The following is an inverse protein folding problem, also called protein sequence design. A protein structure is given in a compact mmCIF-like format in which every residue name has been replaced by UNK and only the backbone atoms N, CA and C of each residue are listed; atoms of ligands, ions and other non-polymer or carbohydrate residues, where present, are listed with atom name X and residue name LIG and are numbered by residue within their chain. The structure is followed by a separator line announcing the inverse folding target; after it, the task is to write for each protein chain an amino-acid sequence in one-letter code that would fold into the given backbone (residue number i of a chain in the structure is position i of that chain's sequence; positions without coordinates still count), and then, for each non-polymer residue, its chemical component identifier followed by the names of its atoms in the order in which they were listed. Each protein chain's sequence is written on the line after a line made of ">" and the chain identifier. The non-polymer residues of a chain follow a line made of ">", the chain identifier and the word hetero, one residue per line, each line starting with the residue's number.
data_IF_216916722594
#
_entry.id   IF_216916722594
#
_cell.length_a   1.000
_cell.length_b   1.000
_cell.length_c   1.000
_cell.angle_alpha   90.00
_cell.angle_beta   90.00
_cell.angle_gamma   90.00
#
_symmetry.space_group_name_H-M   'P 1'
#
loop_
_entity.id
_entity.type
_entity.pdbx_description
1 polymer ?
#
# COMPACT_ATOMS: atom_id res chain seq x y z
N UNK A 1 -21.87 -13.10 50.69
CA UNK A 1 -20.71 -12.10 50.37
C UNK A 1 -20.01 -13.11 49.66
N UNK A 2 -19.63 -14.39 49.74
CA UNK A 2 -18.40 -15.26 48.98
C UNK A 2 -19.01 -14.87 47.52
N UNK A 3 -20.30 -15.39 47.13
CA UNK A 3 -20.56 -15.42 45.59
C UNK A 3 -20.42 -14.09 44.87
N UNK A 4 -20.45 -13.25 45.64
CA UNK A 4 -20.26 -11.93 44.48
C UNK A 4 -18.88 -11.84 44.94
N UNK A 5 -17.69 -12.43 45.57
CA UNK A 5 -16.01 -11.81 45.24
C UNK A 5 -15.67 -13.15 44.51
N UNK A 6 -16.45 -14.57 44.61
CA UNK A 6 -16.10 -15.10 43.32
C UNK A 6 -16.29 -14.71 42.28
N UNK A 7 -17.45 -14.07 41.94
CA UNK A 7 -17.63 -13.46 40.33
C UNK A 7 -17.07 -12.60 40.20
N UNK A 8 -16.64 -11.59 40.78
CA UNK A 8 -15.47 -10.51 40.62
C UNK A 8 -13.93 -10.87 40.37
N UNK A 9 -13.35 -12.33 41.52
CA UNK A 9 -12.16 -13.06 41.01
C UNK A 9 -12.41 -13.61 39.68
N UNK A 10 -13.29 -14.16 39.15
CA UNK A 10 -14.07 -14.78 37.74
C UNK A 10 -13.74 -13.59 36.53
N UNK A 11 -14.15 -12.15 36.84
CA UNK A 11 -14.51 -11.08 35.99
C UNK A 11 -12.69 -10.62 35.71
N UNK A 12 -11.67 -10.60 36.65
CA UNK A 12 -10.62 -10.10 36.57
C UNK A 12 -9.61 -11.02 35.94
N UNK A 13 -10.04 -12.66 36.50
CA UNK A 13 -9.18 -13.47 35.41
C UNK A 13 -9.68 -13.51 34.29
N UNK A 14 -10.42 -13.36 33.65
CA UNK A 14 -11.26 -13.03 31.93
C UNK A 14 -10.79 -11.71 31.85
N UNK A 15 -10.89 -10.45 32.23
CA UNK A 15 -9.71 -9.34 31.95
C UNK A 15 -8.37 -9.39 31.69
N UNK A 16 -7.57 -10.39 32.80
CA UNK A 16 -5.91 -10.60 32.48
C UNK A 16 -5.88 -11.19 31.17
N UNK A 17 -6.73 -12.71 30.54
CA UNK A 17 -6.26 -13.13 29.79
C UNK A 17 -6.64 -12.30 28.28
N UNK A 18 -7.62 -11.59 28.26
CA UNK A 18 -7.52 -10.48 27.15
C UNK A 18 -6.36 -9.43 26.68
N UNK A 19 -5.76 -9.14 28.10
CA UNK A 19 -4.59 -8.17 28.05
C UNK A 19 -3.19 -9.08 27.83
N UNK A 20 -3.39 -10.64 27.72
CA UNK A 20 -1.87 -11.37 27.18
C UNK A 20 -1.31 -11.32 25.97
N UNK A 21 -2.24 -10.91 25.10
CA UNK A 21 -2.20 -10.91 23.99
C UNK A 21 -0.90 -9.84 22.77
N UNK A 22 -0.90 -8.44 23.89
CA UNK A 22 -0.86 -7.10 23.95
C UNK A 22 1.09 -7.76 24.04
N UNK A 23 1.16 -8.07 25.15
CA UNK A 23 2.18 -8.31 25.38
C UNK A 23 3.59 -9.42 25.28
N UNK A 24 3.41 -9.97 23.89
CA UNK A 24 4.16 -10.80 23.30
C UNK A 24 4.16 -10.67 22.01
N UNK A 25 3.23 -9.91 21.38
CA UNK A 25 3.03 -9.80 19.95
C UNK A 25 2.92 -8.05 19.57
N UNK A 26 3.27 -7.64 18.33
CA UNK A 26 3.05 -6.47 17.99
C UNK A 26 1.99 -6.54 16.17
N UNK A 27 0.75 -5.98 16.39
CA UNK A 27 0.07 -6.32 15.28
C UNK A 27 0.22 -4.89 14.82
N UNK A 28 0.26 -4.95 13.65
CA UNK A 28 0.21 -3.85 12.76
C UNK A 28 -1.51 -4.05 11.96
N UNK A 29 -2.23 -2.55 12.27
CA UNK A 29 -3.56 -3.24 11.83
C UNK A 29 -3.76 -2.36 9.78
N UNK A 30 -4.76 -2.59 8.92
CA UNK A 30 -4.74 -1.86 8.07
C UNK A 30 -4.86 -0.21 8.13
N UNK A 31 -5.16 0.19 9.21
CA UNK A 31 -5.01 1.37 9.17
C UNK A 31 -4.04 2.14 9.65
N UNK A 32 -3.19 1.37 10.52
CA UNK A 32 -1.98 2.40 10.98
C UNK A 32 -1.41 2.31 9.56
N UNK A 33 -1.78 1.35 8.53
CA UNK A 33 -0.64 0.83 7.23
C UNK A 33 -0.80 2.12 6.66
N UNK A 34 -2.04 2.42 6.15
CA UNK A 34 -2.77 3.49 5.95
C UNK A 34 -2.54 4.87 5.84
N UNK A 35 -2.19 4.91 7.00
CA UNK A 35 -1.57 6.32 8.41
C UNK A 35 -0.71 6.54 7.46
N UNK A 36 0.43 5.65 7.60
CA UNK A 36 1.91 5.86 6.86
C UNK A 36 2.04 6.09 6.17
N UNK A 37 1.56 5.07 4.86
CA UNK A 37 1.23 5.40 3.79
C UNK A 37 0.62 6.99 3.10
N UNK A 38 -0.36 7.03 3.88
CA UNK A 38 -0.27 8.53 3.54
C UNK A 38 0.30 9.98 3.47
N UNK A 39 0.78 9.45 5.15
CA UNK A 39 1.85 10.61 5.29
C UNK A 39 3.11 10.65 4.48
N UNK A 40 3.71 8.98 4.42
CA UNK A 40 5.43 9.13 3.71
C UNK A 40 5.02 8.47 2.36
N UNK A 41 4.09 8.64 1.79
CA UNK A 41 4.21 7.69 0.06
C UNK A 41 4.19 9.58 -0.45
N UNK A 42 5.70 9.63 -1.11
CA UNK A 42 5.89 11.04 -2.24
C UNK A 42 5.78 10.28 -3.63
N UNK A 43 5.06 9.28 -3.72
CA UNK A 43 5.33 7.90 -5.55
C UNK A 43 4.85 9.92 -6.71
N UNK A 44 6.05 10.19 -6.62
CA UNK A 44 5.91 10.91 -8.04
C UNK A 44 7.19 10.05 -9.47
N UNK A 45 6.73 9.77 -10.26
CA UNK A 45 7.59 9.09 -11.20
C UNK A 45 7.29 9.65 -12.62
N UNK A 46 8.23 9.97 -13.19
CA UNK A 46 8.44 10.33 -14.65
C UNK A 46 8.71 8.28 -15.52
N UNK A 47 8.01 8.04 -16.26
CA UNK A 47 7.91 6.87 -16.58
C UNK A 47 8.03 6.83 -18.39
N UNK A 48 8.31 5.54 -19.38
CA UNK A 48 7.96 5.88 -20.75
C UNK A 48 9.35 5.65 -21.52
N UNK A 49 9.10 6.48 -22.58
CA UNK A 49 10.52 6.31 -23.94
C UNK A 49 10.43 8.12 -24.35
N UNK A 50 11.79 8.35 -23.13
CA UNK A 50 12.32 9.98 -23.80
C UNK A 50 11.75 10.33 -24.84
N UNK A 51 10.88 11.20 -25.69
CA UNK A 51 10.40 12.12 -26.51
C UNK A 51 9.75 11.71 -27.67
N UNK A 52 9.30 9.74 -27.46
CA UNK A 52 8.13 9.11 -27.93
C UNK A 52 7.38 9.16 -27.20
N UNK A 53 7.14 8.79 -25.72
CA UNK A 53 5.91 8.85 -24.69
C UNK A 53 6.37 8.48 -23.56
N UNK A 54 6.05 9.85 -22.98
CA UNK A 54 6.74 10.54 -21.49
C UNK A 54 5.21 10.29 -20.92
N UNK A 55 5.07 9.73 -19.50
CA UNK A 55 4.53 10.40 -18.34
C UNK A 55 4.83 10.26 -16.89
N UNK A 56 4.69 11.41 -16.57
CA UNK A 56 4.65 12.17 -14.93
C UNK A 56 3.05 11.53 -14.30
N UNK A 57 3.56 10.24 -13.56
CA UNK A 57 2.46 10.05 -12.07
C UNK A 57 3.10 10.17 -11.22
N UNK A 58 1.74 11.01 -10.37
CA UNK A 58 1.37 10.74 -9.26
C UNK A 58 0.65 10.28 -8.25
N UNK A 59 1.17 9.12 -7.27
CA UNK A 59 0.21 8.01 -6.64
C UNK A 59 -0.03 8.78 -5.20
N UNK A 60 -1.43 8.20 -5.26
CA UNK A 60 -2.11 9.12 -3.74
C UNK A 60 -3.40 8.63 -2.95
N UNK A 61 -3.57 8.58 -2.10
CA UNK A 61 -5.04 7.68 -1.41
C UNK A 61 -4.86 6.36 -1.60
N UNK A 62 -3.54 5.57 -0.95
CA UNK A 62 -3.26 4.93 -1.04
C UNK A 62 -4.15 3.95 0.59
N UNK A 63 -4.80 2.70 0.16
CA UNK A 63 -5.47 2.11 0.65
C UNK A 63 -5.28 0.70 0.91
N UNK A 64 -4.65 -0.17 2.14
CA UNK A 64 -4.36 -1.81 2.32
C UNK A 64 -5.36 -2.30 2.51
N UNK A 65 -5.29 -3.57 1.81
CA UNK A 65 -5.92 -4.97 2.46
C UNK A 65 -5.22 -5.82 2.44
N UNK A 66 -4.95 -6.16 4.06
CA UNK A 66 -4.26 -7.63 4.26
C UNK A 66 -4.06 -8.88 4.31
N UNK A 67 -3.88 -9.76 3.86
CA UNK A 67 -4.24 -11.14 3.34
C UNK A 67 -5.86 -11.52 3.19
N UNK A 68 -6.47 -10.62 2.17
CA UNK A 68 -8.09 -10.72 2.08
C UNK A 68 -8.19 -11.44 1.05
N UNK A 69 -7.20 -11.06 0.00
CA UNK A 69 -7.85 -12.07 -1.47
C UNK A 69 -6.74 -13.47 -1.63
N UNK A 70 -5.41 -13.30 -0.79
CA UNK A 70 -4.46 -14.16 -0.93
C UNK A 70 -3.41 -14.31 0.37
N UNK A 71 -4.01 -15.05 1.27
CA UNK A 71 -2.81 -15.21 2.28
C UNK A 71 -1.55 -14.73 2.15
N UNK A 72 -1.10 -14.10 3.26
CA UNK A 72 0.27 -13.91 2.66
C UNK A 72 0.58 -12.26 1.75
N UNK A 73 -0.25 -12.52 1.13
CA UNK A 73 -0.05 -10.69 0.34
C UNK A 73 -0.83 -9.41 1.06
N UNK A 74 -0.47 -8.54 0.69
CA UNK A 74 -0.95 -7.11 0.89
C UNK A 74 -1.37 -6.81 -0.64
N UNK A 75 -2.54 -6.67 -1.10
CA UNK A 75 -3.52 -5.53 -1.87
C UNK A 75 -3.72 -3.93 -1.31
N UNK A 76 -2.73 -3.14 -2.56
CA UNK A 76 -3.35 -2.10 -1.95
C UNK A 76 -4.12 -1.43 -3.24
N UNK A 77 -5.10 -0.28 -2.87
CA UNK A 77 -5.72 0.38 -4.08
C UNK A 77 -5.20 1.51 -3.29
N UNK A 78 -5.12 2.64 -5.16
CA UNK A 78 -4.57 3.99 -4.84
C UNK A 78 -5.59 4.46 -5.74
N UNK A 79 -5.66 6.23 -5.96
CA UNK A 79 -5.55 6.91 -7.17
C UNK A 79 -4.44 7.49 -8.04
N UNK A 80 -4.51 7.65 -8.74
CA UNK A 80 -2.98 8.48 -10.09
C UNK A 80 -3.54 8.84 -10.74
N UNK A 81 -2.92 10.28 -10.90
CA UNK A 81 -2.65 11.43 -11.96
C UNK A 81 -1.59 11.28 -12.81
N UNK A 82 -1.85 11.40 -14.10
CA UNK A 82 -0.59 11.06 -15.09
C UNK A 82 -1.05 12.30 -16.39
N UNK A 83 0.12 12.87 -16.20
CA UNK A 83 0.30 13.75 -17.34
C UNK A 83 1.35 12.94 -18.43
N UNK A 84 0.73 12.36 -19.61
CA UNK A 84 1.30 11.83 -20.80
C UNK A 84 1.55 13.30 -21.92
N UNK A 85 3.09 12.82 -22.11
CA UNK A 85 3.76 13.57 -22.90
C UNK A 85 3.87 13.16 -24.90
N UNK A 86 3.21 12.90 -25.55
CA UNK A 86 3.81 12.43 -26.68
C UNK A 86 3.50 13.09 -28.05
N UNK A 87 4.20 12.75 -29.03
CA UNK A 87 4.52 13.45 -30.45
C UNK A 87 2.97 13.54 -30.90
N UNK A 88 1.82 13.23 -30.13
CA UNK A 88 0.95 13.98 -30.69
C UNK A 88 0.32 14.89 -29.53
N UNK A 89 1.13 15.46 -28.87
CA UNK A 89 0.46 16.25 -27.78
C UNK A 89 0.27 15.93 -26.43
N UNK A 90 0.46 16.89 -25.59
CA UNK A 90 0.05 16.63 -23.62
C UNK A 90 -1.26 15.89 -23.55
N UNK A 91 -1.21 14.90 -22.64
CA UNK A 91 -2.79 14.59 -22.80
C UNK A 91 -2.77 14.21 -20.83
N UNK A 92 -3.72 14.56 -20.13
CA UNK A 92 -3.56 13.84 -18.70
C UNK A 92 -4.64 12.99 -18.52
N UNK A 93 -4.58 12.09 -17.47
CA UNK A 93 -5.81 11.26 -17.36
C UNK A 93 -5.86 11.04 -15.80
N UNK A 94 -6.90 10.20 -15.15
CA UNK A 94 -6.97 9.55 -13.60
C UNK A 94 -7.14 8.26 -13.84
N UNK A 95 -6.38 7.44 -12.96
CA UNK A 95 -6.27 6.34 -12.83
C UNK A 95 -6.65 5.72 -11.33
N UNK A 96 -7.38 4.93 -11.52
CA UNK A 96 -7.80 4.07 -10.24
C UNK A 96 -6.81 2.51 -10.52
N UNK A 97 -6.09 2.59 -9.56
CA UNK A 97 -4.98 1.16 -9.57
C UNK A 97 -5.31 0.23 -8.24
N UNK A 98 -5.52 -0.98 -8.59
CA UNK A 98 -5.45 -2.29 -7.68
C UNK A 98 -3.57 -3.04 -8.02
N UNK A 99 -3.00 -2.97 -6.59
CA UNK A 99 -1.73 -3.43 -6.93
C UNK A 99 -1.67 -4.80 -5.77
N UNK A 100 -0.35 -5.34 -5.75
CA UNK A 100 -0.46 -6.76 -4.90
C UNK A 100 0.60 -6.85 -4.82
N UNK A 101 1.36 -7.12 -3.58
CA UNK A 101 3.22 -7.61 -3.16
C UNK A 101 2.89 -7.92 -2.40
N UNK A 102 4.48 -8.71 -1.86
CA UNK A 102 4.88 -9.56 -0.19
C UNK A 102 4.80 -8.45 0.87
N UNK A 103 4.26 -8.64 1.95
CA UNK A 103 4.86 -7.65 2.87
C UNK A 103 6.55 -8.71 3.57
N UNK A 104 7.29 -7.88 3.68
CA UNK A 104 8.79 -8.43 3.99
C UNK A 104 9.10 -7.37 4.81
N UNK A 105 9.54 -7.88 6.57
CA UNK A 105 9.95 -7.43 7.79
C UNK A 105 11.49 -7.43 7.56
N UNK A 106 12.00 -6.24 7.78
CA UNK A 106 13.54 -5.85 7.19
C UNK A 106 13.57 -5.74 8.95
N UNK A 107 14.23 -6.12 9.78
CA UNK A 107 14.90 -6.23 11.19
C UNK A 107 15.89 -5.17 11.01
N UNK A 108 16.46 -4.74 10.06
CA UNK A 108 17.92 -3.85 10.51
C UNK A 108 17.08 -2.34 10.48
N UNK A 109 16.59 -2.52 9.54
CA UNK A 109 15.66 -0.74 9.11
C UNK A 109 14.22 -0.67 10.22
N UNK A 110 14.04 -2.02 11.03
CA UNK A 110 12.79 -2.36 11.96
C UNK A 110 11.36 -1.86 11.32
N UNK A 111 11.66 -2.13 9.78
CA UNK A 111 10.66 -1.55 8.89
C UNK A 111 9.70 -2.80 8.19
N UNK A 112 8.70 -2.60 7.03
CA UNK A 112 7.47 -3.43 6.85
C UNK A 112 7.74 -2.59 5.31
N UNK A 113 8.83 -3.93 4.18
CA UNK A 113 8.38 -3.13 3.14
C UNK A 113 7.59 -4.25 1.90
N UNK A 114 6.84 -3.67 0.90
CA UNK A 114 6.15 -4.01 0.13
C UNK A 114 6.44 -4.44 -0.84
N UNK A 115 7.41 -5.27 -1.28
CA UNK A 115 8.23 -6.32 -2.06
C UNK A 115 7.36 -6.82 -2.99
N UNK A 116 8.01 -7.15 -4.13
CA UNK A 116 7.66 -7.37 -5.88
C UNK A 116 6.46 -6.61 -6.04
N UNK A 117 6.34 -5.19 -5.86
CA UNK A 117 4.88 -4.82 -6.00
C UNK A 117 4.42 -4.78 -7.57
N UNK A 118 3.05 -5.53 -8.11
CA UNK A 118 2.49 -5.56 -9.04
C UNK A 118 0.97 -4.31 -9.46
N UNK A 119 1.31 -4.16 -10.69
CA UNK A 119 -0.16 -3.84 -10.75
C UNK A 119 -1.08 -4.62 -11.37
N UNK A 120 -1.86 -5.29 -10.91
CA UNK A 120 -2.66 -6.97 -11.03
C UNK A 120 -3.80 -5.73 -12.12
N UNK A 121 -4.46 -4.47 -11.47
CA UNK A 121 -6.11 -4.05 -12.54
C UNK A 121 -5.30 -2.80 -12.26
N UNK A 122 -6.03 -1.91 -13.42
CA UNK A 122 -6.77 -0.28 -13.46
C UNK A 122 -7.81 -0.23 -13.97
N UNK A 123 -8.21 0.85 -13.80
CA UNK A 123 -9.43 1.90 -14.73
C UNK A 123 -8.71 3.10 -14.87
N UNK A 124 -8.79 3.52 -16.35
CA UNK A 124 -8.67 4.94 -16.42
C UNK A 124 -9.71 5.70 -17.45
N UNK A 125 -9.48 7.39 -16.91
CA UNK A 125 -10.35 8.41 -17.48
C UNK A 125 -9.63 9.84 -17.84
N UNK A 126 -9.78 9.54 -19.31
CA UNK A 126 -10.45 9.15 -20.00
C UNK A 126 -10.72 7.96 -20.81
N UNK A 127 -11.66 7.01 -20.99
CA UNK A 127 -11.45 5.37 -21.89
C UNK A 127 -10.32 5.82 -23.05
N UNK A 128 -10.32 6.68 -24.09
CA UNK A 128 -9.45 6.64 -24.89
C UNK A 128 -8.08 6.35 -24.88
N UNK A 129 -7.76 6.30 -23.45
CA UNK A 129 -6.13 6.35 -22.95
C UNK A 129 -5.82 5.23 -22.51
N UNK A 130 -6.73 4.10 -22.14
CA UNK A 130 -6.91 3.19 -22.06
C UNK A 130 -5.53 2.23 -23.12
N UNK A 131 -5.34 2.77 -24.04
CA UNK A 131 -4.40 1.86 -25.23
C UNK A 131 -2.64 2.61 -24.79
N UNK A 132 -2.56 3.63 -24.32
CA UNK A 132 -1.66 4.66 -23.83
C UNK A 132 -0.94 3.90 -22.34
N UNK A 133 -1.82 3.89 -21.71
CA UNK A 133 -1.45 3.38 -20.22
C UNK A 133 -1.34 1.66 -20.62
N UNK A 134 -1.51 1.01 -21.50
CA UNK A 134 -1.22 -0.64 -21.74
C UNK A 134 0.30 -0.40 -22.34
N UNK A 135 0.58 0.22 -23.13
CA UNK A 135 1.86 0.80 -23.86
C UNK A 135 2.83 1.22 -22.19
N UNK A 136 2.49 1.99 -21.15
CA UNK A 136 3.00 2.61 -20.37
C UNK A 136 3.25 1.34 -18.65
N UNK A 137 2.36 0.08 -19.26
CA UNK A 137 2.16 -0.49 -18.02
C UNK A 137 3.55 -0.98 -17.60
N UNK A 138 4.35 -1.26 -18.23
CA UNK A 138 5.29 -2.37 -18.10
C UNK A 138 6.25 -1.59 -17.30
N UNK A 139 6.36 -0.41 -17.70
CA UNK A 139 7.63 1.07 -16.88
C UNK A 139 6.84 1.17 -15.78
N UNK A 140 5.44 1.60 -15.56
CA UNK A 140 4.77 1.52 -14.91
C UNK A 140 5.05 0.36 -13.11
N UNK A 141 4.91 -0.46 -13.57
CA UNK A 141 5.36 -1.99 -12.82
C UNK A 141 6.41 -1.90 -12.40
N UNK A 142 7.65 -1.86 -13.22
CA UNK A 142 8.94 -1.23 -12.91
C UNK A 142 9.52 -0.04 -11.91
N UNK A 143 8.80 0.98 -12.29
CA UNK A 143 8.86 1.89 -11.13
C UNK A 143 8.01 1.77 -9.68
N UNK A 144 6.72 1.05 -9.89
CA UNK A 144 6.05 1.04 -8.44
C UNK A 144 7.09 -0.04 -7.84
N UNK A 145 7.53 -0.98 -8.66
CA UNK A 145 8.49 -2.10 -7.48
C UNK A 145 9.58 -1.82 -7.08
N UNK A 146 10.42 -0.75 -8.21
CA UNK A 146 11.48 -0.20 -7.54
C UNK A 146 11.29 0.76 -6.49
N UNK A 147 10.38 1.82 -6.63
CA UNK A 147 9.87 2.64 -5.35
C UNK A 147 9.73 1.55 -4.05
N UNK A 148 8.72 0.70 -4.60
CA UNK A 148 7.91 0.11 -2.95
C UNK A 148 8.99 -0.61 -2.18
N UNK A 149 10.53 -1.27 -2.95
CA UNK A 149 11.84 -1.98 -2.82
C UNK A 149 12.19 -1.13 -1.78
N UNK A 150 12.25 0.32 -2.32
CA UNK A 150 12.91 1.36 -1.11
C UNK A 150 12.31 2.05 -0.17
N UNK A 151 11.29 2.30 -0.50
CA UNK A 151 10.32 2.65 0.33
C UNK A 151 9.56 1.99 1.39
N UNK A 152 9.67 2.48 2.74
CA UNK A 152 8.54 1.62 3.33
C UNK A 152 7.07 1.58 3.75
N UNK A 153 6.02 0.65 3.59
CA UNK A 153 4.92 1.03 4.17
C UNK A 153 4.62 1.27 5.56
N UNK A 154 5.57 0.62 6.37
CA UNK A 154 5.25 1.03 7.75
C UNK A 154 6.91 0.74 8.32
N UNK A 155 7.12 1.74 9.30
CA UNK A 155 8.57 1.48 10.26
C UNK A 155 8.24 1.71 11.53
N UNK A 156 8.49 0.95 12.38
CA UNK A 156 8.41 0.23 13.73
C UNK A 156 8.73 1.57 14.37
N UNK A 157 7.91 2.32 15.55
CA UNK A 157 8.05 3.85 16.07
C UNK A 157 8.42 4.82 15.12
N UNK A 158 7.70 5.10 14.52
CA UNK A 158 7.45 6.10 13.44
C UNK A 158 7.47 7.23 13.82
N UNK A 159 7.50 7.41 15.26
CA UNK A 159 7.16 8.75 16.38
C UNK A 159 8.27 8.79 17.25
#
# INVERSE_FOLDING_TARGET
>A
MKKILMGAAALLFAGVLAGCNQLTQYTLSEQEVNDYLQKHNDYQKQIGVPGLLDANIVLTQLQSQIGRSEPGKVTLSGDAKVNITSILGPQTADLKLTLKAQPVYDRAQGAIFLKDMELTDYSVQPEKMQTVMKALTPYLNQSLKSYFDQKPAYVLNPD
#
